data_IF_649175594648
#
_entry.id   IF_649175594648
#
_cell.length_a   1.000
_cell.length_b   1.000
_cell.length_c   1.000
_cell.angle_alpha   90.00
_cell.angle_beta   90.00
_cell.angle_gamma   90.00
#
_symmetry.space_group_name_H-M   'P 1'
#
loop_
_entity.id
_entity.type
_entity.pdbx_description
1 polymer ?
#
# COMPACT_ATOMS: atom_id res chain seq x y z
N UNK A 1 12.82 -14.42 3.74
CA UNK A 1 12.10 -13.62 2.88
C UNK A 1 10.87 -14.24 1.95
N UNK A 2 9.52 -14.00 2.49
CA UNK A 2 8.82 -14.62 1.47
C UNK A 2 8.60 -14.53 0.21
N UNK A 3 8.26 -15.72 -0.76
CA UNK A 3 8.09 -15.56 -2.13
C UNK A 3 7.08 -14.52 -2.71
N UNK A 4 5.69 -14.34 -2.23
CA UNK A 4 5.55 -13.39 -2.42
C UNK A 4 3.97 -12.90 -1.65
N UNK A 5 3.29 -11.82 -2.03
CA UNK A 5 1.80 -11.26 -1.83
C UNK A 5 0.96 -10.99 -2.30
N UNK A 6 0.07 -11.45 -1.99
CA UNK A 6 -1.18 -10.81 -3.07
C UNK A 6 -1.50 -9.52 -2.93
N UNK A 7 -1.69 -8.71 -3.67
CA UNK A 7 -2.05 -7.20 -3.87
C UNK A 7 -3.51 -6.52 -4.57
N UNK A 8 -3.97 -5.88 -4.03
CA UNK A 8 -4.91 -5.09 -4.83
C UNK A 8 -4.27 -3.65 -5.06
N UNK A 9 -5.10 -2.59 -5.68
CA UNK A 9 -5.13 -1.26 -5.96
C UNK A 9 -6.74 -0.72 -6.23
N UNK A 10 -6.94 0.64 -6.47
CA UNK A 10 -7.61 1.15 -7.24
C UNK A 10 -7.30 1.87 -7.96
N UNK A 11 -6.66 2.53 -8.41
CA UNK A 11 -6.10 3.82 -9.40
C UNK A 11 -5.04 3.56 -9.46
N UNK A 12 -4.92 4.25 -10.84
CA UNK A 12 -3.40 4.01 -11.44
C UNK A 12 -2.72 5.76 -11.48
N UNK A 13 -1.34 5.67 -11.50
CA UNK A 13 -0.37 6.72 -11.43
C UNK A 13 0.58 7.10 -12.14
N UNK A 14 0.65 8.17 -13.47
CA UNK A 14 1.42 8.37 -14.00
C UNK A 14 2.88 9.88 -13.97
N UNK A 15 3.74 9.39 -13.22
CA UNK A 15 4.58 10.47 -13.21
C UNK A 15 5.30 11.88 -13.86
N UNK A 16 5.03 10.92 -15.05
CA UNK A 16 5.64 11.86 -16.66
C UNK A 16 4.60 11.85 -17.66
N UNK A 17 4.05 11.33 -17.83
CA UNK A 17 2.62 11.60 -19.06
C UNK A 17 1.79 12.78 -18.96
N UNK A 18 1.22 13.57 -20.13
CA UNK A 18 0.76 14.94 -20.06
C UNK A 18 -0.66 14.99 -20.42
N UNK A 19 -1.41 13.77 -20.19
CA UNK A 19 -2.76 13.79 -20.50
C UNK A 19 -3.20 14.42 -19.12
N UNK A 20 -5.19 15.14 -19.54
CA UNK A 20 -5.33 15.20 -18.42
C UNK A 20 -5.84 14.45 -17.07
N UNK A 21 -5.62 12.94 -17.89
CA UNK A 21 -6.01 11.65 -16.62
C UNK A 21 -4.21 11.79 -15.94
N UNK A 22 -3.50 11.95 -16.67
CA UNK A 22 -2.12 11.90 -15.41
C UNK A 22 -1.93 13.05 -14.85
N UNK A 23 -1.96 14.27 -15.33
CA UNK A 23 -2.51 14.97 -14.51
C UNK A 23 -3.36 14.97 -13.18
N UNK A 24 -4.30 14.74 -12.97
CA UNK A 24 -5.72 14.32 -12.23
C UNK A 24 -4.73 13.06 -11.36
N UNK A 25 -4.36 11.96 -11.65
CA UNK A 25 -3.41 11.19 -11.17
C UNK A 25 -2.56 11.81 -10.16
N UNK A 26 -1.55 12.46 -10.53
CA UNK A 26 -0.36 13.11 -9.92
C UNK A 26 -1.18 14.08 -8.72
N UNK A 27 -2.37 15.27 -9.04
CA UNK A 27 -2.80 15.60 -7.76
C UNK A 27 -3.55 15.01 -7.44
N UNK A 28 -3.74 13.70 -7.51
CA UNK A 28 -4.75 12.53 -6.15
C UNK A 28 -3.61 12.22 -5.64
N UNK A 29 -2.32 11.41 -5.85
CA UNK A 29 -1.33 11.53 -5.13
C UNK A 29 -0.82 12.14 -4.38
N UNK A 30 -1.00 13.78 -4.28
CA UNK A 30 -0.34 15.21 -4.10
C UNK A 30 -1.28 15.23 -2.86
N UNK A 31 -2.79 14.96 -3.17
CA UNK A 31 -3.84 15.23 -2.05
C UNK A 31 -3.86 14.15 -0.82
N UNK A 32 -3.22 13.13 -1.29
CA UNK A 32 -2.89 11.48 -0.60
C UNK A 32 -2.22 11.86 0.62
N UNK A 33 -1.23 12.73 0.00
CA UNK A 33 0.35 12.82 0.79
C UNK A 33 -0.13 14.21 1.68
N UNK A 34 -1.05 14.89 1.64
CA UNK A 34 -1.68 15.76 2.36
C UNK A 34 -2.38 15.04 3.56
N UNK A 35 -2.55 13.91 3.43
CA UNK A 35 -4.26 13.39 4.50
C UNK A 35 -5.34 13.72 4.88
N UNK A 36 -6.00 14.71 4.14
CA UNK A 36 -7.07 15.48 4.09
C UNK A 36 -8.05 14.48 4.45
N UNK A 37 -8.80 14.33 5.57
CA UNK A 37 -9.88 13.11 6.23
C UNK A 37 -10.79 13.19 5.19
N UNK A 38 -11.44 14.09 4.75
CA UNK A 38 -12.03 14.10 3.99
C UNK A 38 -12.26 13.73 2.49
N UNK A 39 -10.93 14.11 2.15
CA UNK A 39 -11.15 13.20 1.28
C UNK A 39 -10.48 11.86 0.86
N UNK A 40 -9.73 11.72 2.20
CA UNK A 40 -9.38 10.05 2.23
C UNK A 40 -10.45 9.20 2.54
N UNK A 41 -11.78 9.45 3.23
CA UNK A 41 -13.12 8.95 3.29
C UNK A 41 -13.67 9.07 1.96
N UNK A 42 -13.87 9.90 1.09
CA UNK A 42 -14.09 10.06 -0.53
C UNK A 42 -13.61 8.82 -1.36
N UNK A 43 -12.32 8.71 -0.81
CA UNK A 43 -12.10 7.47 -1.70
C UNK A 43 -11.82 6.37 -1.03
N UNK A 44 -11.92 6.47 0.22
CA UNK A 44 -12.66 4.64 0.91
C UNK A 44 -13.92 4.23 0.31
N UNK A 45 -14.76 5.26 0.62
CA UNK A 45 -15.92 4.59 0.00
C UNK A 45 -15.79 4.75 -1.25
N UNK A 46 -14.73 4.94 -2.45
CA UNK A 46 -15.02 3.97 -3.39
C UNK A 46 -14.30 2.84 -3.82
N UNK A 47 -13.65 2.47 -2.99
CA UNK A 47 -12.82 1.33 -2.62
C UNK A 47 -14.07 0.42 -1.89
N UNK A 48 -14.76 0.77 -1.12
CA UNK A 48 -15.81 -0.43 -0.50
C UNK A 48 -16.95 -0.52 -1.86
N UNK A 49 -17.26 0.31 -2.37
CA UNK A 49 -17.70 0.13 -3.91
C UNK A 49 -16.83 -0.70 -4.77
N UNK A 50 -16.25 -1.09 -4.49
CA UNK A 50 -14.99 -1.88 -5.48
C UNK A 50 -14.76 -3.15 -4.67
N UNK A 51 -15.73 -3.68 -3.82
CA UNK A 51 -15.94 -4.57 -3.29
C UNK A 51 -17.29 -5.61 -3.52
N UNK A 52 -18.43 -4.81 -4.16
CA UNK A 52 -19.49 -5.48 -4.64
C UNK A 52 -19.17 -6.62 -4.95
N UNK A 53 -20.07 -7.85 -4.98
CA UNK A 53 -20.28 -8.97 -5.70
C UNK A 53 -19.33 -8.97 -7.55
N UNK A 54 -19.76 -8.38 -7.83
CA UNK A 54 -19.33 -8.06 -9.21
C UNK A 54 -18.30 -6.78 -9.63
N UNK A 55 -17.91 -6.55 -8.59
CA UNK A 55 -17.02 -5.07 -8.59
C UNK A 55 -15.39 -6.33 -9.06
N UNK A 56 -14.65 -5.54 -8.90
CA UNK A 56 -12.79 -5.71 -9.53
C UNK A 56 -12.34 -6.24 -7.73
N UNK A 57 -12.78 -6.17 -6.94
CA UNK A 57 -12.09 -6.10 -5.49
C UNK A 57 -12.92 -7.39 -4.98
N UNK A 58 -14.14 -7.83 -5.41
CA UNK A 58 -14.55 -9.04 -4.70
C UNK A 58 -13.82 -9.66 -4.01
N UNK A 59 -14.38 -9.86 -2.56
CA UNK A 59 -13.69 -10.85 -1.92
C UNK A 59 -12.07 -10.43 -1.46
N UNK A 60 -11.67 -9.51 -2.15
CA UNK A 60 -10.25 -9.05 -1.60
C UNK A 60 -10.19 -8.66 -0.14
N UNK A 61 -11.13 -7.95 0.20
CA UNK A 61 -11.07 -7.16 1.79
C UNK A 61 -12.15 -8.52 2.23
N UNK A 62 -12.43 -8.84 3.70
CA UNK A 62 -13.11 -9.02 4.49
C UNK A 62 -13.50 -8.26 5.61
N UNK A 63 -14.27 -8.47 6.37
CA UNK A 63 -14.57 -7.61 7.24
C UNK A 63 -14.05 -7.62 8.93
N UNK A 64 -13.57 -8.82 8.89
CA UNK A 64 -12.43 -9.25 10.12
C UNK A 64 -10.97 -8.92 9.58
N UNK A 65 -10.74 -8.13 8.33
CA UNK A 65 -9.39 -7.69 7.98
C UNK A 65 -8.86 -6.65 9.41
N UNK A 66 -7.38 -6.67 9.35
CA UNK A 66 -7.12 -5.91 9.99
C UNK A 66 -6.20 -4.89 9.56
N UNK A 67 -6.43 -3.95 9.10
CA UNK A 67 -5.28 -3.07 8.15
C UNK A 67 -4.32 -2.54 9.23
N UNK A 68 -3.10 -2.78 8.26
CA UNK A 68 -1.76 -2.61 9.29
C UNK A 68 -1.09 -1.34 7.81
N UNK A 69 -1.00 0.40 8.69
CA UNK A 69 -0.44 0.75 7.49
C UNK A 69 0.99 0.52 7.69
N UNK A 70 1.34 1.16 6.03
CA UNK A 70 3.05 0.98 6.13
C UNK A 70 3.59 2.22 6.72
N UNK A 71 4.54 2.31 7.19
CA UNK A 71 5.52 3.40 8.17
C UNK A 71 6.09 4.37 7.81
N UNK A 72 6.14 5.22 7.58
CA UNK A 72 6.96 6.23 7.09
C UNK A 72 8.36 6.10 6.67
N UNK A 73 8.45 6.80 5.60
CA UNK A 73 10.12 6.50 5.46
C UNK A 73 11.04 6.89 6.44
N UNK A 74 10.64 7.60 7.34
CA UNK A 74 11.43 7.94 9.00
C UNK A 74 11.00 8.14 10.11
N UNK A 75 11.88 7.04 11.19
CA UNK A 75 11.25 6.94 12.70
C UNK A 75 10.39 8.18 13.15
N UNK A 76 10.74 9.18 13.07
CA UNK A 76 10.68 10.36 14.11
C UNK A 76 10.20 11.33 12.62
N UNK A 77 9.72 11.07 11.15
CA UNK A 77 9.33 12.14 10.56
C UNK A 77 8.13 12.52 10.63
N UNK A 78 8.33 14.11 10.88
CA UNK A 78 6.77 15.46 11.28
C UNK A 78 6.29 15.00 9.95
N UNK A 79 5.00 15.31 10.44
CA UNK A 79 3.90 15.94 8.58
C UNK A 79 2.96 14.38 8.55
N UNK A 80 2.32 14.48 7.76
CA UNK A 80 0.99 13.21 7.47
C UNK A 80 1.45 11.71 7.22
N UNK A 81 1.43 10.99 8.02
CA UNK A 81 1.44 9.82 7.78
C UNK A 81 0.07 9.18 7.01
N UNK A 82 0.13 9.15 5.58
CA UNK A 82 -0.49 9.10 4.60
C UNK A 82 -1.24 7.46 4.47
N UNK A 83 -0.60 6.31 4.68
CA UNK A 83 -0.80 5.49 4.79
C UNK A 83 -1.75 5.03 6.22
N UNK A 84 -1.65 5.90 6.98
CA UNK A 84 -2.35 5.38 8.26
C UNK A 84 -3.83 6.21 8.37
N UNK A 85 -3.46 7.99 7.61
CA UNK A 85 -4.72 8.44 7.09
C UNK A 85 -5.61 7.39 6.52
N UNK A 86 -5.02 6.66 5.15
CA UNK A 86 -6.05 5.84 4.65
C UNK A 86 -6.25 4.50 5.22
N UNK A 87 -5.97 4.10 6.00
CA UNK A 87 -6.17 3.09 6.61
C UNK A 87 -7.32 3.08 7.61
N UNK A 88 -7.20 4.46 8.60
CA UNK A 88 -8.12 4.75 9.12
C UNK A 88 -9.61 5.13 8.35
N UNK A 89 -9.73 6.04 7.26
CA UNK A 89 -10.75 5.86 6.04
C UNK A 89 -10.95 5.02 5.70
N UNK A 90 -10.27 4.16 5.59
CA UNK A 90 -10.90 2.03 5.30
C UNK A 90 -11.47 1.70 6.16
N UNK A 91 -11.09 1.97 7.33
CA UNK A 91 -12.39 1.27 8.27
C UNK A 91 -13.45 1.71 8.69
N UNK A 92 -13.05 2.87 9.07
CA UNK A 92 -14.41 4.41 8.65
C UNK A 92 -15.38 3.76 7.94
N UNK A 93 -14.80 3.63 6.37
CA UNK A 93 -15.90 3.27 5.35
C UNK A 93 -15.91 1.72 5.47
N UNK A 94 -16.17 1.33 6.15
CA UNK A 94 -16.54 -0.53 6.50
C UNK A 94 -15.70 -1.64 5.64
N UNK A 95 -14.48 -0.83 5.42
CA UNK A 95 -12.87 -1.72 4.68
C UNK A 95 -12.57 -2.44 6.01
N UNK A 96 -12.52 -3.38 6.17
CA UNK A 96 -12.43 -4.00 7.51
C UNK A 96 -12.19 -3.50 8.67
N UNK A 97 -11.83 -4.28 9.32
CA UNK A 97 -12.66 -4.37 11.15
C UNK A 97 -12.11 -3.57 12.02
N UNK A 98 -10.71 -2.98 11.65
CA UNK A 98 -10.02 -2.07 12.95
C UNK A 98 -8.42 -1.34 12.04
N UNK A 99 -8.03 -0.85 12.53
CA UNK A 99 -6.28 -0.33 11.98
C UNK A 99 -5.37 -0.59 13.40
N UNK A 100 -3.97 -1.43 13.05
CA UNK A 100 -3.29 -1.57 13.85
C UNK A 100 -2.15 -1.00 13.48
N UNK A 101 -1.77 0.39 13.68
CA UNK A 101 -0.66 0.82 13.55
C UNK A 101 1.20 0.26 14.22
N UNK A 102 1.15 -1.17 14.76
CA UNK A 102 2.23 -1.73 14.90
C UNK A 102 3.05 -1.96 14.29
N UNK A 103 3.34 -1.93 12.86
CA UNK A 103 4.28 -1.98 12.30
C UNK A 103 5.19 -0.64 12.27
N UNK A 104 6.58 -0.42 12.92
CA UNK A 104 7.06 1.11 12.72
C UNK A 104 8.54 0.36 12.18
N UNK A 105 8.94 1.83 11.85
CA UNK A 105 10.91 1.37 11.17
C UNK A 105 11.79 2.30 12.31
N UNK A 106 12.91 1.35 12.63
CA UNK A 106 13.68 1.64 13.43
C UNK A 106 14.76 2.77 12.97
N UNK A 107 14.79 2.68 12.07
CA UNK A 107 15.62 3.25 11.00
C UNK A 107 15.58 3.84 9.59
N UNK A 108 15.50 5.19 9.38
CA UNK A 108 15.12 5.75 7.94
C UNK A 108 15.95 4.61 6.89
N UNK A 109 14.85 5.54 6.05
CA UNK A 109 15.30 4.52 4.29
C UNK A 109 14.92 5.85 3.63
N UNK A 110 15.81 5.89 2.84
CA UNK A 110 15.53 7.02 1.16
C UNK A 110 13.86 6.77 0.68
N UNK A 111 13.25 7.94 0.48
CA UNK A 111 12.11 8.12 0.03
C UNK A 111 12.79 7.36 -1.76
N UNK A 112 11.83 6.29 -2.08
CA UNK A 112 11.79 6.32 -3.06
C UNK A 112 11.41 6.70 -4.58
N UNK A 113 10.69 8.02 -4.42
CA UNK A 113 10.29 8.98 -5.14
C UNK A 113 11.19 9.47 -5.64
N UNK A 114 12.34 10.27 -4.59
CA UNK A 114 13.30 10.81 -4.83
C UNK A 114 14.31 10.17 -5.19
N UNK A 115 14.95 9.24 -4.91
CA UNK A 115 15.74 8.40 -5.32
C UNK A 115 16.47 8.16 -6.55
N UNK A 116 17.44 8.53 -7.33
CA UNK A 116 17.88 8.55 -8.44
C UNK A 116 17.62 6.83 -9.00
N UNK A 117 18.04 6.87 -10.15
CA UNK A 117 17.82 5.51 -10.62
C UNK A 117 19.08 4.18 -10.26
N UNK A 118 18.68 3.35 -9.45
CA UNK A 118 19.90 2.47 -8.87
C UNK A 118 19.79 2.57 -7.30
N UNK A 119 19.41 3.94 -6.93
CA UNK A 119 19.50 4.26 -5.62
C UNK A 119 18.38 3.92 -4.80
N UNK A 120 17.11 3.10 -5.33
CA UNK A 120 16.42 2.74 -4.48
C UNK A 120 16.82 1.89 -3.56
N UNK A 121 16.09 1.78 -2.32
CA UNK A 121 15.88 1.37 -1.56
C UNK A 121 15.33 -0.37 -2.02
N UNK A 122 16.75 -1.25 -1.48
CA UNK A 122 16.00 -3.22 -1.77
C UNK A 122 14.93 -3.23 -1.09
N UNK A 123 14.55 -4.76 -0.94
CA UNK A 123 14.10 -5.07 0.02
C UNK A 123 14.04 -5.87 1.50
N UNK A 124 15.72 -6.34 0.46
CA UNK A 124 16.34 -6.29 2.74
C UNK A 124 16.45 -5.12 3.23
N UNK A 125 16.84 -3.99 2.39
CA UNK A 125 16.95 -2.80 3.56
C UNK A 125 15.72 -2.21 4.17
N UNK A 126 14.41 -2.50 3.43
CA UNK A 126 12.92 -2.13 4.00
C UNK A 126 12.96 -3.06 5.43
N UNK A 127 12.90 -4.29 4.89
CA UNK A 127 12.87 -5.27 5.99
C UNK A 127 13.78 -5.11 7.31
N UNK A 128 15.33 -4.83 7.20
CA UNK A 128 15.77 -4.57 7.95
C UNK A 128 15.49 -3.50 9.22
N UNK A 129 14.68 -2.19 8.32
CA UNK A 129 13.90 -1.14 8.89
C UNK A 129 13.06 -1.23 9.66
N UNK A 130 12.49 -2.10 9.51
CA UNK A 130 10.70 -3.04 10.10
C UNK A 130 11.25 -3.41 11.41
N UNK A 131 10.20 -3.13 12.55
CA UNK A 131 9.92 -3.58 13.87
C UNK A 131 8.84 -4.03 14.10
N UNK A 132 8.05 -5.30 14.77
CA UNK A 132 6.47 -5.04 14.50
C UNK A 132 6.39 -5.43 16.17
N UNK A 133 5.71 -4.29 17.05
CA UNK A 133 5.22 -4.27 18.13
C UNK A 133 4.27 -5.49 17.99
N UNK A 134 4.23 -6.28 19.35
CA UNK A 134 3.61 -7.63 19.73
C UNK A 134 1.86 -7.04 19.59
N UNK A 135 1.07 -7.81 18.71
CA UNK A 135 0.28 -7.22 18.69
C UNK A 135 -0.76 -7.63 20.12
N UNK A 136 -1.51 -7.28 20.81
CA UNK A 136 -2.30 -7.88 21.84
C UNK A 136 -3.37 -8.57 21.42
N UNK A 137 -3.93 -9.02 20.32
CA UNK A 137 -4.56 -10.14 19.98
C UNK A 137 -3.64 -10.96 18.26
N UNK A 138 -3.93 -11.90 18.23
CA UNK A 138 -3.24 -12.50 16.80
C UNK A 138 -4.56 -12.49 16.03
N UNK A 139 -4.07 -11.51 14.90
CA UNK A 139 -5.36 -11.56 13.69
C UNK A 139 -5.21 -12.40 13.05
N UNK A 140 -6.36 -13.02 12.50
CA UNK A 140 -6.00 -14.16 11.40
C UNK A 140 -6.19 -13.86 10.03
N UNK A 141 -6.49 -12.05 9.53
CA UNK A 141 -5.96 -11.88 8.86
C UNK A 141 -5.34 -10.30 8.80
N UNK A 142 -4.74 -9.94 7.77
CA UNK A 142 -4.58 -8.49 7.44
C UNK A 142 -4.32 -7.91 6.19
N UNK A 143 -4.28 -6.63 6.12
CA UNK A 143 -4.26 -6.14 4.85
C UNK A 143 -3.07 -5.21 5.41
N UNK A 144 -1.59 -5.05 4.39
CA UNK A 144 -1.08 -3.83 4.64
C UNK A 144 -1.14 -2.96 3.77
N UNK A 145 -1.53 -1.75 4.29
CA UNK A 145 -1.93 -0.41 3.54
C UNK A 145 -0.74 0.30 3.60
N UNK A 146 -0.37 0.91 1.64
CA UNK A 146 0.18 2.15 1.68
C UNK A 146 -0.57 2.87 0.77
N UNK A 147 -0.05 3.97 0.32
CA UNK A 147 -0.27 4.92 -0.48
C UNK A 147 -0.03 4.50 -1.81
N UNK A 148 0.66 4.48 -2.65
CA UNK A 148 1.34 4.02 -3.68
C UNK A 148 2.81 3.04 -3.54
N UNK A 149 1.89 1.83 -4.93
CA UNK A 149 2.75 0.66 -4.85
C UNK A 149 3.34 0.92 -6.47
N UNK A 150 4.74 0.86 -6.50
CA UNK A 150 5.61 0.93 -7.71
C UNK A 150 6.04 -0.73 -8.14
N UNK A 151 6.88 -1.03 -7.31
CA UNK A 151 7.13 -2.57 -7.31
C UNK A 151 7.15 -3.46 -6.58
N UNK A 152 6.08 -2.98 -5.31
CA UNK A 152 6.06 -3.25 -4.10
C UNK A 152 7.30 -3.85 -3.04
N UNK A 153 8.19 -3.32 -2.90
CA UNK A 153 9.40 -3.62 -2.23
C UNK A 153 9.14 -3.59 -1.11
N UNK A 154 8.01 -1.85 -0.61
CA UNK A 154 8.11 -1.75 0.60
C UNK A 154 6.59 -2.94 1.10
N UNK A 155 5.96 -3.05 0.27
CA UNK A 155 5.35 -3.90 0.85
C UNK A 155 5.49 -5.66 1.07
N UNK A 156 6.42 -6.01 0.02
CA UNK A 156 7.19 -7.25 0.15
C UNK A 156 7.51 -7.54 1.52
N UNK A 157 8.39 -6.13 1.65
CA UNK A 157 9.23 -6.22 3.20
C UNK A 157 7.98 -6.54 4.61
N UNK A 158 7.11 -5.60 4.07
CA UNK A 158 6.23 -5.79 5.75
C UNK A 158 5.72 -7.25 5.66
N UNK A 159 5.30 -7.68 4.55
CA UNK A 159 4.88 -8.71 4.15
C UNK A 159 5.55 -9.68 5.23
N UNK A 160 6.55 -9.57 4.65
CA UNK A 160 7.71 -10.63 5.00
C UNK A 160 8.14 -10.26 6.67
N UNK A 161 7.98 -9.17 7.33
CA UNK A 161 8.29 -8.76 8.83
C UNK A 161 6.92 -9.13 9.53
N UNK A 162 5.75 -9.09 8.77
CA UNK A 162 4.54 -9.65 9.42
C UNK A 162 4.49 -11.37 9.77
N UNK A 163 5.07 -11.73 8.38
CA UNK A 163 5.01 -13.31 8.44
C UNK A 163 5.83 -13.58 9.71
N UNK A 164 7.20 -13.01 9.86
CA UNK A 164 7.67 -13.95 10.71
C UNK A 164 7.37 -13.69 12.18
N UNK A 165 6.35 -12.70 12.39
CA UNK A 165 6.02 -12.52 13.79
C UNK A 165 4.58 -13.53 13.94
N UNK A 166 3.98 -13.58 12.57
CA UNK A 166 2.41 -13.84 13.01
C UNK A 166 2.48 -14.91 11.69
N UNK A 167 2.98 -16.68 11.70
CA UNK A 167 3.00 -17.09 10.84
C UNK A 167 1.90 -17.73 10.35
N UNK A 168 0.84 -17.65 11.00
CA UNK A 168 -0.58 -18.47 10.76
C UNK A 168 -1.56 -17.15 10.08
N UNK A 169 -0.97 -15.99 10.41
CA UNK A 169 -1.74 -15.19 9.54
C UNK A 169 -1.50 -14.79 8.50
N UNK A 170 -3.07 -14.79 7.58
CA UNK A 170 -3.33 -14.59 6.02
C UNK A 170 -2.78 -12.66 6.07
N UNK A 171 -2.01 -12.65 5.04
CA UNK A 171 -1.34 -11.50 4.95
C UNK A 171 -1.39 -11.23 3.26
N UNK A 172 -2.23 -9.88 2.91
CA UNK A 172 -2.06 -9.05 2.03
C UNK A 172 -1.57 -7.69 1.58
N UNK A 173 -1.74 -7.35 0.63
CA UNK A 173 -1.45 -6.04 0.25
C UNK A 173 -2.29 -4.66 -0.24
N UNK A 174 -2.75 -3.75 -0.07
CA UNK A 174 -3.32 -3.19 -0.55
C UNK A 174 -2.71 -1.72 -0.52
N UNK A 175 -2.91 -0.63 -2.00
CA UNK A 175 -2.20 0.12 -2.39
C UNK A 175 -3.48 1.30 -3.14
N UNK A 176 -3.80 2.33 -2.68
CA UNK A 176 -5.01 3.16 -3.65
C UNK A 176 -4.22 3.53 -4.60
N UNK A 177 -3.42 3.93 -5.07
CA UNK A 177 -2.53 4.26 -6.30
C UNK A 177 -1.50 3.13 -6.57
N UNK A 178 -1.47 2.54 -8.17
CA UNK A 178 -0.25 1.63 -8.46
C UNK A 178 0.05 2.94 -9.47
N UNK A 179 1.56 2.81 -10.32
CA UNK A 179 2.34 3.35 -11.11
C UNK A 179 1.51 2.10 -12.09
N UNK A 180 1.93 2.92 -13.50
CA UNK A 180 1.30 2.01 -14.65
C UNK A 180 2.56 1.64 -15.23
N UNK A 181 3.91 1.97 -14.63
CA UNK A 181 5.26 1.79 -15.32
C UNK A 181 5.57 2.78 -16.43
N UNK A 182 5.69 2.08 -17.32
CA UNK A 182 6.59 3.40 -18.38
C UNK A 182 5.52 4.19 -19.89
N UNK A 183 4.06 3.37 -19.12
CA UNK A 183 3.31 3.90 -20.43
C UNK A 183 3.13 5.39 -20.19
N UNK A 184 3.29 6.62 -20.85
CA UNK A 184 3.42 7.83 -21.60
C UNK A 184 2.01 8.05 -21.03
N UNK A 185 1.37 7.71 -21.41
CA UNK A 185 -0.47 8.58 -21.12
C UNK A 185 -1.45 6.92 -20.56
N UNK A 186 -2.54 8.02 -19.50
CA UNK A 186 -3.47 6.72 -19.03
C UNK A 186 -4.61 6.99 -19.73
N UNK A 187 -5.42 6.15 -19.77
CA UNK A 187 -6.28 6.68 -20.08
C UNK A 187 -7.97 6.66 -19.46
N UNK A 188 -7.43 6.04 -18.18
CA UNK A 188 -8.80 6.10 -17.00
C UNK A 188 -7.71 6.08 -15.71
N UNK A 189 -8.04 6.85 -14.78
CA UNK A 189 -7.23 7.17 -13.59
C UNK A 189 -8.16 6.21 -13.05
N UNK A 190 -9.63 5.42 -12.81
CA UNK A 190 -10.38 4.29 -12.13
C UNK A 190 -9.68 3.24 -12.52
N UNK A 191 -8.64 2.02 -12.34
CA UNK A 191 -8.93 1.37 -12.64
C UNK A 191 -8.41 0.32 -12.10
N UNK A 192 -9.04 -0.59 -11.03
CA UNK A 192 -8.82 -1.32 -10.42
C UNK A 192 -8.13 -2.69 -10.68
N UNK A 193 -7.37 -3.10 -9.99
CA UNK A 193 -6.58 -4.42 -10.22
C UNK A 193 -6.12 -5.17 -9.14
N UNK A 194 -6.16 -6.53 -9.24
CA UNK A 194 -5.69 -7.62 -8.24
C UNK A 194 -4.60 -8.61 -9.02
N UNK A 195 -3.68 -8.78 -7.95
CA UNK A 195 -2.40 -8.99 -8.70
C UNK A 195 -1.68 -9.85 -7.53
N UNK A 196 -0.14 -10.31 -7.78
CA UNK A 196 1.12 -10.44 -6.82
C UNK A 196 2.17 -9.64 -6.86
N UNK A 197 3.05 -9.17 -5.67
CA UNK A 197 3.87 -9.05 -5.22
C UNK A 197 5.01 -10.19 -5.64
N UNK A 198 5.85 -10.44 -6.26
CA UNK A 198 6.40 -11.40 -6.42
C UNK A 198 8.54 -11.12 -5.71
N UNK A 199 9.10 -11.83 -4.95
CA UNK A 199 10.38 -11.80 -4.97
C UNK A 199 10.63 -12.31 -6.17
N UNK A 200 11.42 -12.10 -6.63
CA UNK A 200 12.34 -12.42 -8.46
C UNK A 200 13.84 -11.87 -8.59
N UNK A 201 14.67 -12.78 -8.64
CA UNK A 201 16.38 -12.48 -8.92
C UNK A 201 17.07 -11.34 -7.95
N UNK A 202 16.35 -11.27 -6.94
CA UNK A 202 16.86 -10.11 -5.48
C UNK A 202 16.14 -8.72 -5.57
N UNK A 203 14.59 -9.17 -6.25
CA UNK A 203 14.28 -7.73 -6.11
C UNK A 203 12.49 -8.25 -5.75
N UNK A 204 11.54 -7.01 -5.93
CA UNK A 204 10.04 -7.07 -5.44
C UNK A 204 9.72 -6.97 -7.39
N UNK A 205 8.92 -7.86 -7.55
CA UNK A 205 8.44 -7.79 -9.13
C UNK A 205 7.02 -7.76 -8.68
N UNK A 206 6.21 -6.45 -9.41
CA UNK A 206 4.60 -6.45 -9.33
C UNK A 206 4.06 -7.63 -10.60
N UNK A 207 3.20 -8.19 -10.08
CA UNK A 207 1.76 -8.80 -11.61
C UNK A 207 1.05 -8.78 -11.09
N UNK A 208 0.05 -8.10 -12.09
CA UNK A 208 -1.07 -7.90 -12.19
C UNK A 208 -1.94 -8.92 -12.44
#
# INVERSE_FOLDING_TARGET
MIDGVAFASCYVYSPAGESVICARSRLLRALLKEGDANFMFKYAVRVRQQMEPTAALAGFFLADDVLVPVPRSAPRAGGTWAAAELARALVEAGVGSTMWPGLHRISAVRKSATAKKGCRPSVARHFASFQLEPPGIRPRRVVIVDDVITKGRTLLAAAARLREALPDTQIRAFALLRTKGMISDLTNLLDPCRGEIRWLRGDARRIP
#
